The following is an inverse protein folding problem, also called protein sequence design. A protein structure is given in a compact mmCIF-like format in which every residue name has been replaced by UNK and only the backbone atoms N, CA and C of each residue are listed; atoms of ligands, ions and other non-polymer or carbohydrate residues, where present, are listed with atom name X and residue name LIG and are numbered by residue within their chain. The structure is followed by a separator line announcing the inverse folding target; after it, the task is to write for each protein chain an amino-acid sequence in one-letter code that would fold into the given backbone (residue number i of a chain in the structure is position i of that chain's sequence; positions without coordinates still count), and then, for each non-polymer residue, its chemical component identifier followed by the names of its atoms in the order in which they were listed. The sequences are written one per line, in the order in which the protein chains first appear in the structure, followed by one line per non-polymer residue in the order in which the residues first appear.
data_IF_118660720497
#
_entry.id   IF_118660720497
#
_cell.length_a   1.000
_cell.length_b   1.000
_cell.length_c   1.000
_cell.angle_alpha   90.00
_cell.angle_beta   90.00
_cell.angle_gamma   90.00
#
_symmetry.space_group_name_H-M   'P 1'
#
loop_
_entity.id
_entity.type
_entity.pdbx_description
1 polymer ?
#
# COMPACT_ATOMS: atom_id res chain seq x y z
N UNK A 1 -9.97 14.38 8.69
CA UNK A 1 -9.78 14.96 6.67
C UNK A 1 -8.74 14.16 5.78
N UNK A 2 -8.18 14.21 5.88
CA UNK A 2 -7.28 13.06 5.33
C UNK A 2 -8.07 11.76 4.51
N UNK A 3 -8.26 10.96 6.30
CA UNK A 3 -8.92 9.76 5.82
C UNK A 3 -10.25 9.51 4.60
N UNK A 4 -10.81 9.92 4.55
CA UNK A 4 -11.88 10.17 3.47
C UNK A 4 -11.17 10.39 1.87
N UNK A 5 -10.18 11.69 2.00
CA UNK A 5 -10.04 11.93 0.56
C UNK A 5 -8.84 10.59 0.41
N UNK A 6 -8.28 9.98 1.10
CA UNK A 6 -7.42 8.82 0.51
C UNK A 6 -8.22 7.69 -0.03
N UNK A 7 -9.58 7.37 0.97
CA UNK A 7 -10.40 6.56 0.53
C UNK A 7 -11.12 7.17 -1.17
N UNK A 8 -11.63 8.02 -0.94
CA UNK A 8 -12.42 8.90 -1.96
C UNK A 8 -11.60 8.56 -3.80
N UNK A 9 -10.02 9.07 -3.36
CA UNK A 9 -9.18 9.07 -4.36
C UNK A 9 -8.42 7.38 -5.10
N UNK A 10 -8.73 6.18 -3.88
CA UNK A 10 -8.35 5.09 -4.45
C UNK A 10 -9.68 4.67 -5.30
N UNK A 11 -10.56 5.20 -4.60
CA UNK A 11 -12.13 4.32 -5.13
C UNK A 11 -11.82 4.63 -6.40
N UNK A 12 -11.76 6.56 -6.70
CA UNK A 12 -11.77 7.29 -7.97
C UNK A 12 -11.18 6.23 -9.00
N UNK A 13 -9.64 6.56 -8.50
CA UNK A 13 -8.53 6.14 -9.69
C UNK A 13 -9.10 4.30 -9.92
N UNK A 14 -9.33 3.51 -9.30
CA UNK A 14 -9.69 2.57 -9.27
C UNK A 14 -10.85 2.19 -10.69
N UNK A 15 -11.66 2.88 -9.86
CA UNK A 15 -12.91 2.87 -10.80
C UNK A 15 -12.41 3.38 -12.43
N UNK A 16 -11.68 4.48 -12.55
CA UNK A 16 -11.41 5.08 -13.38
C UNK A 16 -10.35 4.15 -14.13
N UNK A 17 -9.41 3.42 -13.89
CA UNK A 17 -8.29 2.55 -14.25
C UNK A 17 -9.59 1.50 -14.84
N UNK A 18 -10.42 0.75 -14.17
CA UNK A 18 -11.63 -0.14 -14.79
C UNK A 18 -12.41 0.69 -15.97
N UNK A 19 -12.29 1.60 -16.42
CA UNK A 19 -13.00 2.35 -17.30
C UNK A 19 -11.82 2.62 -18.86
N UNK A 20 -10.55 2.56 -18.56
CA UNK A 20 -9.79 3.17 -19.09
C UNK A 20 -8.86 1.81 -19.95
N UNK A 21 -8.64 0.91 -19.12
CA UNK A 21 -7.74 -0.51 -19.44
C UNK A 21 -8.71 -1.59 -20.05
N UNK A 22 -8.58 -2.21 -21.08
CA UNK A 22 -9.27 -2.94 -21.94
C UNK A 22 -9.25 -4.19 -20.54
N UNK A 23 -10.35 -5.27 -20.95
CA UNK A 23 -10.24 -6.54 -19.72
C UNK A 23 -9.17 -7.19 -19.81
N UNK A 24 -8.42 -7.64 -20.90
CA UNK A 24 -7.45 -8.40 -21.70
C UNK A 24 -6.01 -8.30 -21.02
N UNK A 25 -6.28 -6.54 -20.31
CA UNK A 25 -5.22 -5.97 -19.56
C UNK A 25 -5.63 -6.01 -18.23
N UNK A 26 -6.52 -5.79 -17.77
CA UNK A 26 -7.26 -5.72 -16.52
C UNK A 26 -6.92 -6.89 -15.55
N UNK A 27 -5.69 -7.22 -14.83
CA UNK A 27 -5.39 -8.16 -14.55
C UNK A 27 -5.81 -7.94 -12.67
N UNK A 28 -5.98 -8.09 -11.56
CA UNK A 28 -6.55 -7.97 -9.92
C UNK A 28 -6.35 -6.94 -9.70
N UNK A 29 -6.63 -5.47 -11.04
CA UNK A 29 -6.30 -3.98 -10.46
C UNK A 29 -4.92 -3.78 -9.38
N UNK A 30 -4.39 -4.47 -9.37
CA UNK A 30 -3.11 -4.46 -7.55
C UNK A 30 -3.96 -4.95 -6.80
N UNK A 31 -4.85 -5.70 -6.04
CA UNK A 31 -5.35 -6.01 -5.53
C UNK A 31 -4.38 -6.61 -4.30
N UNK A 32 -4.12 -6.30 -3.19
CA UNK A 32 -3.53 -7.18 -2.16
C UNK A 32 -3.43 -8.65 -2.35
N UNK A 33 -2.83 -9.34 -2.55
CA UNK A 33 -2.80 -10.93 -2.37
C UNK A 33 -1.55 -11.21 -1.59
N UNK A 34 -1.88 -12.41 -1.01
CA UNK A 34 -1.10 -13.30 0.41
C UNK A 34 -0.84 -14.38 -0.79
N UNK A 35 0.99 -14.26 -0.58
CA UNK A 35 1.56 -15.51 -1.52
C UNK A 35 0.68 -16.89 -0.91
N UNK A 36 0.40 -17.77 -2.21
CA UNK A 36 0.08 -19.26 -1.68
C UNK A 36 0.65 -20.09 -0.57
N UNK A 37 1.97 -19.64 -0.41
CA UNK A 37 2.66 -20.63 0.43
C UNK A 37 3.03 -20.02 1.61
N UNK A 38 2.69 -18.79 2.12
CA UNK A 38 2.41 -17.88 3.64
C UNK A 38 1.36 -18.35 4.24
N UNK A 39 1.31 -18.71 5.45
CA UNK A 39 0.46 -18.72 6.80
C UNK A 39 0.10 -17.11 6.41
N UNK A 40 -1.96 -16.91 6.70
CA UNK A 40 -2.57 -15.57 7.27
C UNK A 40 -1.39 -14.79 8.23
N UNK A 41 -0.69 -15.66 9.36
CA UNK A 41 0.13 -14.89 10.80
C UNK A 41 0.88 -14.38 9.88
N UNK A 42 1.93 -15.14 9.03
CA UNK A 42 3.25 -14.68 8.62
C UNK A 42 2.59 -13.56 7.89
N UNK A 43 1.81 -13.35 6.89
CA UNK A 43 1.80 -12.26 6.19
C UNK A 43 1.16 -11.27 6.96
N UNK A 44 0.04 -11.24 8.03
CA UNK A 44 -0.06 -10.07 8.83
C UNK A 44 1.71 -9.23 9.40
N UNK A 45 2.32 -10.45 9.87
CA UNK A 45 3.46 -9.83 10.46
C UNK A 45 4.55 -9.21 9.42
N UNK A 46 4.19 -9.44 8.32
CA UNK A 46 5.19 -8.96 7.03
C UNK A 46 4.54 -7.63 6.73
N UNK A 47 3.28 -7.49 7.02
CA UNK A 47 2.50 -5.72 6.82
C UNK A 47 3.11 -4.99 8.36
N UNK A 48 2.56 -5.95 9.14
CA UNK A 48 2.98 -4.90 10.43
C UNK A 48 4.19 -4.74 10.09
N UNK A 49 5.57 -5.30 9.74
CA UNK A 49 6.88 -4.80 9.86
C UNK A 49 7.32 -3.85 9.14
N UNK A 50 6.15 -3.93 7.76
CA UNK A 50 6.43 -3.14 6.82
C UNK A 50 6.30 -1.70 6.66
N UNK A 51 5.04 -1.98 7.18
CA UNK A 51 4.21 -0.17 8.00
C UNK A 51 4.64 0.16 9.23
N UNK A 52 5.31 -0.41 10.15
CA UNK A 52 6.12 0.29 11.15
C UNK A 52 7.48 0.70 10.79
N UNK A 53 8.27 0.43 9.49
CA UNK A 53 9.36 1.03 8.80
C UNK A 53 9.02 2.24 8.22
N UNK A 54 7.77 2.33 7.79
CA UNK A 54 6.99 3.20 7.06
C UNK A 54 6.87 4.35 7.54
N UNK A 55 5.84 4.43 8.77
CA UNK A 55 5.62 5.22 10.01
C UNK A 55 6.98 5.57 10.74
N UNK A 56 8.24 4.75 10.98
CA UNK A 56 9.25 5.34 11.77
C UNK A 56 10.11 5.79 10.87
N UNK A 57 10.15 6.04 9.56
CA UNK A 57 10.46 7.06 8.67
C UNK A 57 9.79 7.98 8.82
N UNK A 58 8.58 7.93 8.65
CA UNK A 58 7.62 9.20 8.53
C UNK A 58 8.15 10.25 10.23
N UNK A 59 8.13 9.62 11.35
CA UNK A 59 8.03 10.00 12.76
C UNK A 59 10.12 10.94 12.52
N UNK A 60 10.85 10.39 11.71
CA UNK A 60 11.95 10.37 11.91
C UNK A 60 11.91 11.68 10.70
N UNK A 61 11.24 12.16 9.67
CA UNK A 61 11.02 13.00 8.93
C UNK A 61 10.70 14.11 9.06
N UNK A 62 9.62 13.99 10.37
CA UNK A 62 9.04 15.03 11.01
C UNK A 62 9.11 15.77 11.94
N UNK A 63 10.66 14.63 12.58
CA UNK A 63 11.29 15.42 13.98
C UNK A 63 11.04 16.48 14.16
N UNK A 64 10.61 18.01 14.65
CA UNK A 64 11.43 19.23 14.76
C UNK A 64 12.70 19.26 15.14
N UNK A 65 13.29 18.11 15.94
CA UNK A 65 14.45 18.21 16.86
C UNK A 65 15.83 17.88 15.62
N UNK A 66 15.07 17.27 14.00
CA UNK A 66 16.55 16.95 13.35
C UNK A 66 16.30 18.15 12.37
N UNK A 67 17.86 18.52 12.59
CA UNK A 67 18.37 19.10 11.31
C UNK A 67 17.95 18.98 9.69
N UNK A 68 17.96 20.24 9.29
CA UNK A 68 16.78 19.93 8.25
C UNK A 68 18.01 19.14 6.82
N UNK A 69 18.25 18.07 6.99
CA UNK A 69 19.11 17.43 5.72
C UNK A 69 18.47 16.97 4.78
N UNK A 70 17.72 17.48 3.84
CA UNK A 70 17.54 17.03 2.21
C UNK A 70 16.21 16.94 2.34
N UNK A 71 15.47 16.72 1.16
CA UNK A 71 14.20 16.30 1.07
C UNK A 71 13.25 15.06 1.64
N UNK A 72 12.25 16.05 2.41
CA UNK A 72 11.51 15.02 3.43
C UNK A 72 10.37 14.10 2.68
N UNK A 73 10.13 14.62 1.62
CA UNK A 73 9.18 13.92 0.95
C UNK A 73 10.08 12.81 0.02
N UNK A 74 11.14 12.76 -0.68
CA UNK A 74 12.03 12.04 -1.32
C UNK A 74 12.12 10.70 -0.10
N UNK A 75 12.76 10.89 0.88
CA UNK A 75 13.20 10.15 1.94
C UNK A 75 11.57 8.78 2.10
N UNK A 76 10.39 9.73 2.26
CA UNK A 76 9.71 8.84 2.63
C UNK A 76 9.35 8.18 1.04
N UNK A 77 8.98 8.55 0.41
CA UNK A 77 9.01 8.14 -1.52
C UNK A 77 10.05 6.78 -1.91
N UNK A 78 11.47 7.20 -1.07
CA UNK A 78 12.42 5.94 -1.52
C UNK A 78 12.05 4.90 -0.46
N UNK A 79 11.58 4.96 0.78
CA UNK A 79 10.95 3.98 1.68
C UNK A 79 9.72 3.35 1.32
N UNK A 80 8.85 3.97 0.86
CA UNK A 80 7.71 3.38 0.09
C UNK A 80 8.22 2.51 -0.98
N UNK A 81 8.86 2.86 -1.69
CA UNK A 81 9.75 2.14 -2.66
C UNK A 81 10.49 0.58 -2.48
N UNK A 82 11.53 0.81 -1.59
CA UNK A 82 12.18 -0.24 -0.82
C UNK A 82 11.48 -1.18 -0.03
N UNK A 83 10.44 -0.69 0.73
CA UNK A 83 9.32 -1.13 1.29
C UNK A 83 8.72 -2.63 0.02
N UNK A 84 7.90 -1.85 -0.88
CA UNK A 84 7.51 -2.34 -1.92
C UNK A 84 8.57 -3.18 -2.96
N UNK A 85 10.03 -3.08 -2.65
CA UNK A 85 10.78 -4.05 -3.08
C UNK A 85 10.92 -5.24 -2.54
N UNK A 86 10.80 -5.32 -1.38
CA UNK A 86 10.96 -6.49 -0.42
C UNK A 86 9.57 -6.84 -0.42
N UNK A 87 8.62 -6.09 -0.06
CA UNK A 87 7.24 -6.90 -0.09
C UNK A 87 6.39 -7.51 -1.15
N UNK A 88 6.41 -7.20 -2.12
CA UNK A 88 5.62 -7.23 -3.72
C UNK A 88 5.74 -8.40 -4.03
N UNK A 89 6.65 -9.53 -3.51
CA UNK A 89 6.41 -10.59 -3.62
C UNK A 89 5.83 -11.91 -2.64
N UNK A 90 5.45 -11.33 -1.44
CA UNK A 90 4.84 -12.01 -0.08
C UNK A 90 3.46 -11.37 -0.04
N UNK A 91 3.28 -10.49 0.29
CA UNK A 91 1.69 -9.58 0.47
C UNK A 91 1.15 -8.58 -0.12
N UNK A 92 2.01 -8.56 -1.78
CA UNK A 92 2.16 -7.27 -2.72
C UNK A 92 2.20 -5.52 -2.02
N UNK A 93 3.29 -6.00 -0.78
CA UNK A 93 2.98 -4.65 0.10
C UNK A 93 1.35 -3.64 -0.09
N UNK A 94 1.02 -4.14 0.89
CA UNK A 94 -0.26 -3.39 1.07
C UNK A 94 -0.41 -1.97 1.64
N UNK A 95 0.38 -2.10 2.86
CA UNK A 95 1.31 -0.86 3.69
C UNK A 95 0.15 0.51 3.79
N UNK A 96 -0.75 0.18 3.81
CA UNK A 96 -1.93 1.18 4.06
C UNK A 96 -3.39 0.34 3.80
N UNK A 97 -4.29 -0.10 4.63
CA UNK A 97 -5.75 -0.67 4.52
C UNK A 97 -6.19 -0.26 3.43
N UNK A 98 -6.82 1.70 3.35
CA UNK A 98 -6.96 1.88 2.32
C UNK A 98 -6.46 1.99 1.03
N UNK A 99 -5.77 1.94 0.86
CA UNK A 99 -4.96 1.25 -0.99
C UNK A 99 -5.34 0.08 -1.17
N UNK A 100 -5.86 -1.33 0.21
CA UNK A 100 -6.16 -2.28 -0.29
C UNK A 100 -7.39 -2.28 -0.48
N UNK A 101 -8.37 -1.16 0.26
CA UNK A 101 -9.92 -1.60 -0.02
C UNK A 101 -10.41 -1.03 -1.11
N UNK A 102 -9.53 0.10 -1.79
CA UNK A 102 -10.17 0.29 -3.64
C UNK A 102 -10.34 -0.81 -4.27
N UNK A 103 -9.51 -1.10 -4.74
CA UNK A 103 -9.31 -2.09 -5.85
C UNK A 103 -10.07 -3.62 -5.64
N UNK A 104 -10.26 -3.89 -4.20
CA UNK A 104 -10.88 -4.91 -3.60
C UNK A 104 -12.67 -4.67 -3.80
N UNK A 105 -13.12 -3.35 -3.55
CA UNK A 105 -14.23 -3.30 -3.56
C UNK A 105 -14.74 -2.95 -5.20
N UNK A 106 -14.00 -2.56 -6.32
CA UNK A 106 -13.57 -2.49 -7.80
C UNK A 106 -14.06 -4.00 -8.23
N UNK A 107 -12.84 -4.76 -7.73
CA UNK A 107 -12.91 -6.19 -8.53
C UNK A 107 -13.99 -7.39 -7.38
N UNK A 108 -14.28 -6.88 -6.44
CA UNK A 108 -15.52 -7.32 -5.34
C UNK A 108 -14.42 -9.06 -5.17
N UNK A 109 -13.06 -8.73 -4.59
CA UNK A 109 -11.95 -9.71 -4.21
C UNK A 109 -11.69 -9.48 -2.50
N UNK A 110 -12.53 -10.17 -1.29
CA UNK A 110 -12.02 -9.87 -0.13
C UNK A 110 -10.87 -11.13 0.14
N UNK A 111 -10.63 -12.02 -0.22
CA UNK A 111 -9.45 -12.86 0.01
C UNK A 111 -8.10 -12.46 0.92
N UNK A 112 -8.60 -12.66 2.17
CA UNK A 112 -7.28 -12.05 3.18
C UNK A 112 -7.52 -10.57 3.23
N UNK A 113 -8.48 -9.94 3.69
CA UNK A 113 -8.35 -8.53 3.70
C UNK A 113 -8.69 -8.22 4.99
N UNK A 114 -8.74 -9.62 6.06
CA UNK A 114 -8.53 -9.06 7.33
C UNK A 114 -7.24 -8.21 7.93
#
# INVERSE_FOLDING_TARGET
MCLCICVITVLTFSTLYCRIVPETCRQDLGVTQVHRHLTKGQACGIELILTFILIFTIFATIDPNRKELGSKPLAIGLTISMCHLVGYRYTSSSLNPARSLGPAFVTNRWNSHW
#
